data_IF_700236158261
#
_entry.id   IF_700236158261
#
_cell.length_a   1.000
_cell.length_b   1.000
_cell.length_c   1.000
_cell.angle_alpha   90.00
_cell.angle_beta   90.00
_cell.angle_gamma   90.00
#
_symmetry.space_group_name_H-M   'P 1'
#
loop_
_entity.id
_entity.type
_entity.pdbx_description
1 polymer ?
#
# COMPACT_ATOMS: atom_id res chain seq x y z
N UNK A 1 -8.01 -30.14 -18.04
CA UNK A 1 -7.86 -31.31 -17.25
C UNK A 1 -6.98 -31.71 -16.22
N UNK A 2 -7.80 -31.37 -14.78
CA UNK A 2 -7.67 -31.33 -13.25
C UNK A 2 -6.08 -32.48 -13.70
N UNK A 3 -4.92 -32.59 -13.34
CA UNK A 3 -3.55 -33.03 -12.95
C UNK A 3 -3.94 -33.93 -11.93
N UNK A 4 -3.84 -34.81 -11.33
CA UNK A 4 -4.13 -35.72 -10.53
C UNK A 4 -3.13 -35.34 -10.13
N UNK A 5 -2.64 -35.64 -8.35
CA UNK A 5 -2.03 -35.40 -7.52
C UNK A 5 -1.22 -36.59 -7.66
N UNK A 6 0.32 -36.25 -7.59
CA UNK A 6 1.55 -37.51 -7.71
C UNK A 6 2.26 -37.21 -6.14
N UNK A 7 1.70 -38.95 -5.25
CA UNK A 7 1.77 -39.10 -4.33
C UNK A 7 3.35 -39.91 -4.51
N UNK A 8 4.87 -39.21 -3.65
CA UNK A 8 5.77 -39.99 -3.49
C UNK A 8 5.86 -40.19 -2.16
N UNK A 9 6.41 -41.97 -2.32
CA UNK A 9 6.56 -42.49 -1.23
C UNK A 9 8.20 -42.94 -0.80
N UNK A 10 9.14 -42.43 -0.31
CA UNK A 10 10.55 -43.15 0.11
C UNK A 10 10.49 -43.39 1.26
N UNK A 11 11.25 -45.10 1.24
CA UNK A 11 11.62 -45.23 2.73
C UNK A 11 13.36 -44.77 2.97
N UNK A 12 13.39 -43.99 2.89
CA UNK A 12 15.22 -43.16 3.18
C UNK A 12 15.37 -43.95 4.44
N UNK A 13 16.05 -44.82 4.04
CA UNK A 13 17.24 -45.58 5.42
C UNK A 13 18.36 -45.15 5.51
N UNK A 14 18.81 -44.46 4.44
CA UNK A 14 20.26 -44.42 4.67
C UNK A 14 20.67 -42.95 5.14
N UNK A 15 21.59 -42.46 5.54
CA UNK A 15 21.87 -41.09 6.34
C UNK A 15 22.61 -40.01 5.12
N UNK A 16 23.05 -40.15 4.30
CA UNK A 16 24.11 -39.51 3.46
C UNK A 16 23.67 -38.89 1.92
N UNK A 17 22.50 -38.93 1.44
CA UNK A 17 22.43 -38.13 0.26
C UNK A 17 21.29 -37.49 0.17
N UNK A 18 21.80 -36.34 -0.85
CA UNK A 18 20.53 -35.71 -1.14
C UNK A 18 19.48 -36.45 -2.35
N UNK A 19 18.30 -36.13 -1.38
CA UNK A 19 16.84 -36.42 -2.31
C UNK A 19 16.60 -35.77 -3.14
N UNK A 20 16.38 -35.97 -4.89
CA UNK A 20 16.07 -35.23 -5.71
C UNK A 20 15.15 -36.19 -6.06
N UNK A 21 13.60 -35.89 -6.31
CA UNK A 21 12.96 -36.62 -6.32
C UNK A 21 12.78 -36.36 -8.09
N UNK A 22 12.88 -37.49 -8.98
CA UNK A 22 12.18 -37.93 -10.32
C UNK A 22 10.83 -38.98 -10.41
N UNK A 23 10.16 -38.74 -11.58
CA UNK A 23 9.34 -39.35 -12.37
C UNK A 23 9.84 -39.82 -13.49
N UNK A 24 9.98 -40.91 -14.13
CA UNK A 24 10.56 -41.39 -15.69
C UNK A 24 11.35 -40.33 -16.29
N UNK A 25 12.33 -40.47 -15.30
CA UNK A 25 13.55 -39.53 -15.64
C UNK A 25 13.43 -37.80 -15.78
N UNK A 26 12.26 -37.30 -15.24
CA UNK A 26 11.92 -35.90 -15.17
C UNK A 26 12.20 -35.81 -13.74
N UNK A 27 12.97 -34.63 -13.23
CA UNK A 27 12.72 -33.84 -11.80
C UNK A 27 11.48 -33.22 -11.69
N UNK A 28 10.75 -33.92 -10.28
CA UNK A 28 9.50 -33.34 -9.70
C UNK A 28 9.47 -31.71 -9.45
N UNK A 29 9.18 -31.30 -10.26
CA UNK A 29 8.79 -29.49 -9.83
C UNK A 29 7.76 -29.53 -9.60
N UNK A 30 7.34 -28.95 -8.01
CA UNK A 30 5.72 -28.10 -7.19
C UNK A 30 4.54 -27.81 -8.28
N UNK A 31 5.00 -27.74 -9.77
CA UNK A 31 4.09 -26.83 -10.62
C UNK A 31 3.12 -27.49 -10.71
N UNK A 32 2.61 -28.72 -9.95
CA UNK A 32 1.38 -29.22 -10.30
C UNK A 32 1.24 -30.49 -8.70
N UNK A 33 0.37 -30.06 -7.89
CA UNK A 33 0.18 -30.54 -6.66
C UNK A 33 1.17 -31.87 -5.87
N UNK A 34 1.99 -31.51 -5.36
CA UNK A 34 2.46 -32.44 -4.90
C UNK A 34 2.42 -33.31 -3.69
N UNK A 35 2.87 -34.07 -3.14
CA UNK A 35 2.28 -34.52 -2.21
C UNK A 35 3.51 -35.96 -1.75
N UNK A 36 4.21 -35.27 -0.78
CA UNK A 36 5.88 -36.13 -0.34
C UNK A 36 5.29 -36.83 0.77
N UNK A 37 5.89 -38.08 1.58
CA UNK A 37 5.63 -38.97 2.52
C UNK A 37 7.16 -39.63 2.79
N UNK A 38 7.61 -39.55 3.84
CA UNK A 38 8.75 -40.03 4.94
C UNK A 38 8.31 -40.61 5.87
N UNK A 39 8.65 -42.06 5.43
CA UNK A 39 8.33 -42.97 7.28
C UNK A 39 10.00 -42.42 8.18
N UNK A 40 10.72 -41.56 7.65
CA UNK A 40 11.86 -41.59 8.57
C UNK A 40 12.47 -39.77 8.74
N UNK A 41 13.54 -39.81 8.96
CA UNK A 41 14.06 -38.41 8.99
C UNK A 41 14.35 -37.42 7.95
N UNK A 42 13.65 -36.21 7.68
CA UNK A 42 13.79 -35.41 6.28
C UNK A 42 15.44 -34.24 6.58
N UNK A 43 16.44 -35.37 6.61
CA UNK A 43 17.71 -34.40 6.54
C UNK A 43 17.38 -33.11 5.72
N UNK A 44 16.95 -32.86 4.56
CA UNK A 44 17.13 -31.59 3.38
C UNK A 44 16.33 -32.02 2.52
N UNK A 45 15.00 -30.92 2.21
CA UNK A 45 14.29 -30.85 1.25
C UNK A 45 14.35 -29.91 0.74
N UNK A 46 15.20 -29.72 -0.86
CA UNK A 46 15.17 -28.92 -1.45
C UNK A 46 14.26 -28.63 -3.06
N UNK A 47 13.26 -27.60 -3.40
CA UNK A 47 12.29 -27.59 -4.26
C UNK A 47 12.42 -26.46 -4.45
N UNK A 48 12.23 -26.11 -6.07
CA UNK A 48 12.80 -25.12 -6.65
C UNK A 48 11.31 -25.08 -7.96
N UNK A 49 10.47 -23.43 -8.10
CA UNK A 49 9.82 -23.72 -9.12
C UNK A 49 9.19 -22.13 -9.87
N UNK A 50 9.67 -22.74 -11.28
CA UNK A 50 9.89 -21.20 -11.81
C UNK A 50 8.70 -21.12 -12.20
N UNK A 51 7.30 -21.60 -11.52
CA UNK A 51 5.90 -21.04 -11.77
C UNK A 51 5.16 -21.14 -10.50
N UNK A 52 3.96 -20.88 -10.64
CA UNK A 52 2.99 -21.39 -9.32
C UNK A 52 3.08 -22.19 -8.83
N UNK A 53 3.54 -22.45 -7.00
CA UNK A 53 2.88 -23.97 -6.40
C UNK A 53 1.24 -23.87 -6.19
N UNK A 54 0.94 -24.31 -6.79
CA UNK A 54 -0.55 -24.94 -6.38
C UNK A 54 -0.57 -25.59 -5.29
N UNK A 55 0.17 -26.55 -4.62
CA UNK A 55 -0.12 -27.57 -3.89
C UNK A 55 1.25 -28.28 -3.25
N UNK A 56 1.64 -28.02 -2.21
CA UNK A 56 2.56 -28.85 -1.70
C UNK A 56 2.63 -29.35 -0.20
N UNK A 57 1.92 -30.44 -0.23
CA UNK A 57 1.83 -31.49 0.64
C UNK A 57 3.04 -31.98 0.87
N UNK A 58 3.80 -32.08 2.59
CA UNK A 58 5.26 -32.84 3.05
C UNK A 58 4.31 -33.59 4.69
N UNK A 59 4.40 -34.86 4.20
CA UNK A 59 4.04 -35.76 5.42
C UNK A 59 5.43 -37.03 6.10
N UNK A 60 6.40 -35.93 7.41
CA UNK A 60 7.38 -36.96 7.83
C UNK A 60 6.66 -37.80 9.09
N UNK A 61 7.06 -38.76 8.97
CA UNK A 61 6.91 -39.59 10.79
C UNK A 61 7.74 -39.23 11.48
N UNK A 62 9.17 -38.73 10.65
CA UNK A 62 10.55 -38.12 11.30
C UNK A 62 10.70 -37.12 11.99
N UNK A 63 12.44 -36.55 12.40
CA UNK A 63 12.33 -34.92 12.39
C UNK A 63 12.31 -34.08 10.88
N UNK A 64 12.30 -33.04 10.57
CA UNK A 64 12.49 -32.51 9.77
C UNK A 64 13.73 -31.44 10.15
N UNK A 65 14.98 -32.01 9.61
CA UNK A 65 15.91 -30.61 10.00
C UNK A 65 16.15 -29.55 9.04
N UNK A 66 15.61 -29.43 7.46
CA UNK A 66 15.72 -28.46 6.96
C UNK A 66 14.44 -28.88 5.41
N UNK A 67 13.95 -27.97 5.41
CA UNK A 67 13.25 -27.73 4.09
C UNK A 67 13.39 -26.26 3.24
N UNK A 68 13.93 -26.12 1.68
CA UNK A 68 14.05 -24.93 1.04
C UNK A 68 13.08 -24.97 0.04
N UNK A 69 12.04 -24.27 0.10
CA UNK A 69 11.19 -23.85 -1.20
C UNK A 69 11.39 -22.61 -1.70
N UNK A 70 11.85 -22.72 -2.86
CA UNK A 70 11.71 -21.32 -3.60
C UNK A 70 10.55 -21.48 -4.98
N UNK A 71 10.14 -20.18 -4.92
CA UNK A 71 9.23 -20.08 -6.08
C UNK A 71 9.46 -18.73 -6.37
N UNK A 72 9.66 -18.44 -8.17
CA UNK A 72 9.11 -17.55 -9.14
C UNK A 72 7.99 -17.03 -9.02
N UNK A 73 6.73 -17.90 -8.77
CA UNK A 73 5.43 -17.74 -8.60
C UNK A 73 4.68 -17.65 -7.48
N UNK A 74 3.73 -17.70 -7.28
CA UNK A 74 2.57 -17.38 -6.53
C UNK A 74 2.68 -19.32 -5.56
N UNK A 75 2.83 -18.93 -4.60
CA UNK A 75 2.41 -20.52 -3.32
C UNK A 75 0.76 -20.31 -3.30
N UNK A 76 0.21 -21.12 -3.81
CA UNK A 76 -1.02 -20.96 -3.27
C UNK A 76 -1.41 -21.56 -1.85
N UNK A 77 -0.48 -22.86 -1.87
CA UNK A 77 -0.82 -23.99 -0.38
C UNK A 77 0.69 -24.64 -0.67
N UNK A 78 0.56 -24.99 1.10
CA UNK A 78 2.00 -25.62 1.54
C UNK A 78 1.76 -25.85 2.94
N UNK A 79 1.65 -27.50 2.85
CA UNK A 79 1.48 -28.25 4.20
C UNK A 79 2.20 -28.90 4.58
N UNK A 80 3.23 -29.00 5.91
CA UNK A 80 3.82 -29.83 6.53
C UNK A 80 3.38 -30.20 7.93
N UNK A 81 3.53 -31.60 7.67
CA UNK A 81 3.21 -32.77 8.69
C UNK A 81 4.49 -33.23 8.84
N UNK A 82 4.45 -33.09 10.62
CA UNK A 82 5.87 -33.73 11.55
C UNK A 82 5.51 -34.30 12.49
N UNK A 83 5.91 -35.64 12.53
CA UNK A 83 5.74 -36.23 14.18
C UNK A 83 6.91 -36.05 14.68
N UNK A 84 7.66 -35.35 14.29
CA UNK A 84 9.33 -34.84 14.68
C UNK A 84 9.21 -33.87 14.89
N UNK A 85 10.41 -33.36 15.38
CA UNK A 85 10.89 -31.85 15.55
C UNK A 85 11.10 -30.77 13.92
N UNK A 86 11.06 -30.23 13.44
CA UNK A 86 11.24 -28.92 12.24
C UNK A 86 12.31 -28.18 13.22
N UNK A 87 13.33 -27.99 12.60
CA UNK A 87 14.75 -27.44 12.81
C UNK A 87 14.56 -26.10 12.31
N UNK A 88 13.89 -26.17 10.24
CA UNK A 88 13.99 -24.99 9.70
C UNK A 88 13.25 -25.11 8.38
N UNK A 89 12.53 -24.38 8.06
CA UNK A 89 11.49 -23.95 6.67
C UNK A 89 12.20 -22.78 6.34
N UNK A 90 12.89 -22.78 5.30
CA UNK A 90 13.06 -21.59 4.36
C UNK A 90 11.85 -21.36 3.33
N UNK A 91 10.58 -20.65 3.03
CA UNK A 91 10.27 -20.32 1.96
C UNK A 91 10.52 -19.00 1.37
N UNK A 92 10.53 -19.25 -0.04
CA UNK A 92 10.69 -18.07 -0.60
C UNK A 92 9.85 -17.81 -2.00
N UNK A 93 8.89 -17.06 -2.17
CA UNK A 93 8.28 -16.60 -2.81
C UNK A 93 7.95 -15.27 -3.59
N UNK A 94 8.42 -15.07 -5.26
CA UNK A 94 8.18 -13.66 -5.77
C UNK A 94 7.12 -13.16 -5.90
N UNK A 95 5.82 -14.06 -5.33
CA UNK A 95 4.50 -13.75 -5.36
C UNK A 95 3.60 -14.03 -4.09
N UNK A 96 2.31 -13.70 -4.23
CA UNK A 96 1.49 -14.21 -3.08
C UNK A 96 1.92 -15.76 -2.64
N UNK A 97 2.02 -15.54 -1.06
CA UNK A 97 1.72 -16.93 -0.41
C UNK A 97 -0.03 -16.98 0.33
N UNK A 98 -0.59 -17.79 -0.42
CA UNK A 98 -1.94 -17.94 0.11
C UNK A 98 -2.00 -18.49 1.56
N UNK A 99 -1.67 -19.83 1.40
CA UNK A 99 -1.52 -20.48 2.55
C UNK A 99 -0.23 -21.21 3.17
N UNK A 100 0.20 -21.19 4.51
CA UNK A 100 1.52 -21.91 4.82
C UNK A 100 0.73 -22.20 6.47
N UNK A 101 0.68 -23.84 6.16
CA UNK A 101 0.16 -24.42 7.52
C UNK A 101 1.52 -25.67 8.06
N UNK A 102 2.07 -25.38 9.31
CA UNK A 102 2.75 -26.40 9.69
C UNK A 102 1.89 -26.86 11.34
N UNK A 103 1.92 -28.22 11.05
CA UNK A 103 1.94 -28.96 12.56
C UNK A 103 3.41 -29.85 12.35
N UNK A 104 3.94 -29.87 13.53
CA UNK A 104 5.13 -30.69 14.53
C UNK A 104 4.66 -31.40 15.87
N UNK A 105 4.31 -32.69 15.63
CA UNK A 105 4.61 -33.09 17.52
C UNK A 105 5.73 -33.12 17.89
N UNK A 106 6.61 -32.58 17.67
CA UNK A 106 7.97 -32.20 18.06
C UNK A 106 8.12 -30.48 18.18
N UNK A 107 9.04 -29.49 18.53
CA UNK A 107 9.50 -28.58 18.49
C UNK A 107 9.86 -28.08 17.40
N UNK A 108 9.37 -26.79 16.80
CA UNK A 108 9.84 -25.62 15.52
C UNK A 108 10.58 -24.67 16.10
N UNK A 109 12.02 -24.73 15.20
CA UNK A 109 13.15 -24.63 15.72
C UNK A 109 13.19 -22.93 15.03
N UNK A 110 12.62 -23.28 13.68
CA UNK A 110 13.10 -21.75 12.85
C UNK A 110 12.23 -21.74 11.36
N UNK A 111 11.46 -20.77 11.04
CA UNK A 111 10.31 -21.02 10.17
C UNK A 111 11.04 -19.30 9.44
N UNK A 112 11.71 -19.28 7.90
CA UNK A 112 12.01 -18.00 7.54
C UNK A 112 10.85 -18.33 6.01
N UNK A 113 10.18 -16.76 6.05
CA UNK A 113 9.51 -16.82 5.40
C UNK A 113 9.33 -15.70 4.28
N UNK A 114 9.54 -15.72 3.22
CA UNK A 114 9.99 -14.22 2.31
C UNK A 114 9.48 -14.65 1.14
N UNK A 115 8.56 -13.37 1.03
CA UNK A 115 7.32 -13.01 0.14
C UNK A 115 7.37 -11.93 -0.37
N UNK A 116 7.30 -11.32 -1.86
CA UNK A 116 7.66 -10.52 -2.30
C UNK A 116 6.12 -9.52 -2.09
N UNK A 117 4.90 -11.20 -2.01
CA UNK A 117 3.47 -10.36 -2.09
C UNK A 117 3.21 -10.72 -0.99
N UNK A 118 1.69 -10.51 -0.61
CA UNK A 118 0.81 -10.82 0.26
C UNK A 118 1.04 -12.19 0.66
N UNK A 119 1.35 -12.64 2.47
CA UNK A 119 1.05 -13.89 3.25
C UNK A 119 -0.40 -14.05 3.66
N UNK A 120 -1.01 -14.21 3.33
CA UNK A 120 -2.85 -14.52 3.53
C UNK A 120 -3.32 -15.02 4.91
N UNK A 121 -2.27 -16.50 4.81
CA UNK A 121 -2.24 -17.42 6.42
C UNK A 121 -1.33 -18.00 6.34
N UNK A 122 -1.36 -17.79 7.71
CA UNK A 122 -0.20 -18.75 8.37
C UNK A 122 -0.34 -19.33 9.91
N UNK A 123 -0.76 -20.94 9.51
CA UNK A 123 -0.68 -21.47 10.96
C UNK A 123 0.08 -22.17 11.10
N UNK A 124 0.34 -22.42 12.32
CA UNK A 124 1.81 -23.30 12.88
C UNK A 124 0.89 -23.93 14.48
N UNK A 125 0.90 -24.72 14.63
CA UNK A 125 0.88 -25.72 15.60
C UNK A 125 1.67 -26.46 15.77
N UNK A 126 2.78 -26.73 17.03
CA UNK A 126 3.76 -27.38 17.56
C UNK A 126 3.12 -27.84 18.93
N UNK A 127 3.90 -29.22 19.47
CA UNK A 127 3.65 -29.35 20.80
C UNK A 127 4.59 -28.91 21.63
N UNK A 128 5.23 -28.67 20.91
CA UNK A 128 7.01 -28.22 21.59
C UNK A 128 6.81 -26.48 21.59
N UNK A 129 7.79 -26.31 22.04
CA UNK A 129 8.49 -24.58 21.63
C UNK A 129 8.56 -24.08 20.53
N UNK A 130 8.18 -23.08 19.92
CA UNK A 130 8.65 -22.19 18.72
C UNK A 130 9.59 -21.42 19.04
N UNK A 131 10.85 -21.30 18.28
CA UNK A 131 11.93 -20.69 18.94
C UNK A 131 11.75 -19.70 18.06
N UNK A 132 11.64 -19.23 16.79
CA UNK A 132 11.65 -18.02 16.00
C UNK A 132 10.69 -18.34 14.54
N UNK A 133 9.77 -17.17 14.40
CA UNK A 133 9.57 -17.14 12.93
C UNK A 133 10.10 -15.57 12.26
N UNK A 134 10.81 -15.40 11.61
CA UNK A 134 10.81 -14.84 10.73
C UNK A 134 9.89 -14.22 9.34
N UNK A 135 9.24 -13.20 9.23
CA UNK A 135 8.65 -12.80 7.72
C UNK A 135 9.57 -11.28 7.67
N UNK A 136 10.56 -10.93 6.83
CA UNK A 136 11.20 -9.94 6.97
C UNK A 136 10.18 -8.59 6.30
N UNK A 137 10.44 -7.88 6.33
CA UNK A 137 9.37 -6.30 5.97
C UNK A 137 10.16 -6.10 4.13
N UNK A 138 9.25 -6.35 3.15
CA UNK A 138 8.76 -6.06 1.99
C UNK A 138 7.88 -5.68 1.55
N UNK A 139 8.07 -4.09 2.06
CA UNK A 139 6.62 -3.31 1.94
C UNK A 139 5.43 -3.72 2.27
N UNK A 140 4.30 -2.96 2.02
CA UNK A 140 2.78 -3.00 2.50
C UNK A 140 2.69 -4.29 2.33
N UNK A 141 2.45 -5.46 3.09
CA UNK A 141 2.24 -6.58 2.24
C UNK A 141 1.91 -7.68 3.23
N UNK A 142 2.57 -7.21 4.38
CA UNK A 142 2.39 -8.04 5.43
C UNK A 142 1.58 -7.67 6.84
N UNK A 143 0.54 -7.26 5.74
CA UNK A 143 -0.82 -7.08 6.59
C UNK A 143 -1.36 -8.53 7.03
N UNK A 144 -1.38 -9.12 7.82
CA UNK A 144 -2.14 -10.39 8.08
C UNK A 144 -2.10 -10.56 9.65
N UNK A 145 -2.87 -12.04 9.87
CA UNK A 145 -3.26 -12.71 11.12
C UNK A 145 -2.10 -13.57 11.60
N UNK A 146 -1.17 -14.02 11.96
CA UNK A 146 -0.41 -14.93 12.62
C UNK A 146 -0.58 -15.15 13.27
N UNK A 147 -0.66 -16.84 13.46
CA UNK A 147 -1.43 -17.14 14.15
C UNK A 147 -0.60 -18.47 15.19
N UNK A 148 0.29 -18.75 16.06
CA UNK A 148 1.13 -19.76 16.53
C UNK A 148 0.10 -20.44 17.84
N UNK A 149 -0.53 -21.63 18.07
CA UNK A 149 -1.26 -22.16 19.00
C UNK A 149 0.38 -23.44 19.97
N UNK A 150 0.12 -23.38 21.11
CA UNK A 150 1.26 -24.05 21.67
C UNK A 150 -0.07 -24.92 22.30
N UNK A 151 0.00 -26.45 22.40
CA UNK A 151 -0.74 -27.64 23.29
C UNK A 151 -0.79 -27.28 24.38
N UNK A 152 0.35 -26.20 25.51
CA UNK A 152 0.01 -26.41 26.84
C UNK A 152 0.10 -24.94 27.42
N UNK A 153 0.13 -23.97 26.50
CA UNK A 153 0.23 -22.35 26.64
C UNK A 153 0.12 -21.60 25.79
N UNK A 154 -1.37 -21.17 25.49
CA UNK A 154 -1.90 -20.46 24.62
C UNK A 154 -1.31 -18.66 24.38
N UNK A 155 -0.11 -19.13 23.90
CA UNK A 155 0.84 -17.77 23.70
C UNK A 155 0.02 -17.48 22.38
N UNK A 156 -0.55 -16.36 22.28
CA UNK A 156 -1.56 -15.68 20.90
C UNK A 156 -0.73 -14.38 20.39
N UNK A 157 0.12 -14.49 19.49
CA UNK A 157 1.00 -13.83 19.18
C UNK A 157 -0.19 -13.01 17.60
N UNK A 158 -1.13 -12.04 18.08
CA UNK A 158 -1.35 -11.07 16.75
C UNK A 158 -0.37 -10.41 16.36
N UNK A 159 0.57 -10.40 15.49
CA UNK A 159 0.76 -9.26 14.63
C UNK A 159 -0.30 -8.71 13.51
N UNK A 160 -1.06 -7.35 14.24
CA UNK A 160 -1.46 -6.74 12.98
C UNK A 160 -0.69 -6.11 12.46
N UNK A 161 -0.16 -5.86 11.13
CA UNK A 161 0.77 -5.10 10.48
C UNK A 161 -0.29 -3.76 9.87
N UNK A 162 -0.49 -3.00 10.29
CA UNK A 162 -1.46 -1.96 9.28
C UNK A 162 -0.63 -1.13 8.42
N UNK A 163 -1.00 -0.46 7.24
CA UNK A 163 -0.94 0.20 5.86
C UNK A 163 -0.35 1.28 6.64
N UNK A 164 0.65 1.71 6.29
CA UNK A 164 1.46 3.32 6.31
C UNK A 164 0.00 4.08 6.14
N UNK A 165 -0.30 4.78 6.95
CA UNK A 165 -1.49 5.75 6.51
C UNK A 165 -1.11 6.86 5.76
N UNK A 166 -2.56 6.69 4.84
CA UNK A 166 -2.01 7.93 3.26
C UNK A 166 -1.58 9.22 3.37
N UNK A 167 -0.40 9.77 3.16
CA UNK A 167 -0.26 10.55 3.06
C UNK A 167 0.29 11.84 2.27
N UNK A 168 -0.67 12.91 2.55
CA UNK A 168 0.42 13.90 1.32
C UNK A 168 2.06 14.19 0.90
N UNK A 169 2.23 14.82 -0.36
CA UNK A 169 3.54 14.80 -0.40
C UNK A 169 4.07 15.89 0.27
N UNK A 170 5.40 15.97 0.49
CA UNK A 170 6.08 17.03 1.39
C UNK A 170 6.59 18.08 0.33
N UNK A 171 6.53 17.97 -1.07
CA UNK A 171 6.89 19.09 -1.88
C UNK A 171 5.66 20.07 -2.38
N UNK A 172 4.23 20.07 -1.71
CA UNK A 172 3.19 20.77 -1.79
C UNK A 172 3.44 21.82 -1.27
N UNK A 173 4.80 22.70 -1.04
CA UNK A 173 4.87 24.15 -0.41
C UNK A 173 3.86 25.18 -1.34
N UNK A 174 3.48 25.50 -2.13
CA UNK A 174 2.97 26.50 -2.81
C UNK A 174 1.66 26.80 -1.72
N UNK A 175 1.82 28.18 -2.43
CA UNK A 175 0.91 29.13 -1.86
C UNK A 175 -0.59 28.88 -1.65
N UNK A 176 -1.26 28.25 0.13
CA UNK A 176 -2.22 27.72 0.19
C UNK A 176 -3.12 29.23 0.49
N UNK A 177 -3.23 30.36 0.35
CA UNK A 177 -4.13 31.11 0.32
C UNK A 177 -4.17 31.43 -1.11
N UNK A 178 -5.32 31.02 -1.57
CA UNK A 178 -6.21 31.19 -2.52
C UNK A 178 -7.04 32.55 -2.78
N UNK A 179 -6.51 33.30 -4.06
CA UNK A 179 -7.56 34.35 -3.76
C UNK A 179 -8.18 34.53 -5.50
N UNK A 180 -9.52 34.79 -5.50
CA UNK A 180 -10.06 34.57 -6.76
C UNK A 180 -11.02 36.12 -7.15
N UNK A 181 -11.36 36.39 -8.00
CA UNK A 181 -12.31 37.43 -8.55
C UNK A 181 -13.89 36.23 -8.83
N UNK A 182 -14.75 37.19 -8.74
CA UNK A 182 -16.14 36.25 -8.65
C UNK A 182 -16.41 35.83 -10.41
N UNK A 183 -16.84 34.94 -10.25
CA UNK A 183 -16.71 34.24 -11.87
C UNK A 183 -15.68 33.67 -12.23
N UNK A 184 -14.77 33.59 -11.49
CA UNK A 184 -13.41 32.64 -11.65
C UNK A 184 -13.29 31.63 -11.28
N UNK A 185 -12.81 30.69 -11.94
CA UNK A 185 -12.78 29.15 -11.14
C UNK A 185 -11.68 29.26 -10.24
N UNK A 186 -12.17 27.85 -9.29
CA UNK A 186 -11.11 27.86 -7.70
C UNK A 186 -11.06 26.89 -8.36
N UNK A 187 -9.55 25.90 -8.11
CA UNK A 187 -8.62 24.99 -8.19
C UNK A 187 -8.11 24.08 -6.67
N UNK A 188 -8.11 23.61 -6.02
CA UNK A 188 -7.61 23.16 -4.99
C UNK A 188 -6.83 21.72 -5.18
N UNK A 189 -5.75 21.66 -5.09
CA UNK A 189 -5.21 20.30 -5.21
C UNK A 189 -3.80 19.77 -4.53
N UNK A 190 -4.31 18.75 -3.95
CA UNK A 190 -3.50 17.78 -3.09
C UNK A 190 -2.74 16.78 -3.95
N UNK A 191 -1.87 16.13 -3.84
CA UNK A 191 -0.75 15.32 -3.78
C UNK A 191 -0.57 13.61 -2.80
N UNK A 192 -1.34 12.49 -2.87
CA UNK A 192 -0.74 11.71 -2.35
C UNK A 192 0.78 11.00 -2.50
N UNK A 193 1.48 10.69 -1.29
CA UNK A 193 3.13 10.36 -1.35
C UNK A 193 3.14 9.26 -2.26
N UNK A 194 2.41 8.39 -1.89
CA UNK A 194 2.79 6.58 -2.44
C UNK A 194 1.82 6.05 -3.14
N UNK A 195 0.26 5.91 -2.14
CA UNK A 195 -0.53 5.25 -2.71
C UNK A 195 -1.86 5.65 -3.64
N UNK A 196 -2.26 5.72 -4.90
CA UNK A 196 -3.42 6.36 -5.74
C UNK A 196 -4.59 5.71 -5.62
N UNK A 197 -4.66 4.55 -4.76
CA UNK A 197 -5.90 4.23 -4.60
C UNK A 197 -6.77 4.89 -3.26
N UNK A 198 -5.99 5.45 -2.33
CA UNK A 198 -6.63 6.53 -1.03
C UNK A 198 -7.67 7.34 -1.50
N UNK A 199 -8.54 6.92 0.00
CA UNK A 199 -9.66 8.29 -0.87
C UNK A 199 -9.28 9.08 0.43
N UNK A 200 -9.44 10.36 -0.48
CA UNK A 200 -9.54 11.84 0.58
C UNK A 200 -11.14 12.09 0.51
N UNK A 201 -11.53 12.92 2.03
CA UNK A 201 -12.19 13.59 2.15
C UNK A 201 -12.42 15.46 1.96
N UNK A 202 -13.15 16.20 1.72
CA UNK A 202 -12.91 17.33 1.53
C UNK A 202 -13.98 18.06 2.16
N UNK A 203 -13.44 19.21 3.20
CA UNK A 203 -14.39 19.59 4.31
C UNK A 203 -14.25 21.11 3.28
N UNK A 204 -15.27 22.25 4.01
CA UNK A 204 -15.30 23.49 3.93
C UNK A 204 -15.90 24.21 5.10
N UNK A 205 -15.05 24.81 6.04
CA UNK A 205 -15.54 25.27 7.26
C UNK A 205 -16.27 24.29 8.40
N UNK A 206 -15.16 23.29 8.07
CA UNK A 206 -15.88 21.89 9.19
C UNK A 206 -16.19 20.96 8.43
N UNK A 207 -17.42 21.82 7.52
CA UNK A 207 -18.79 20.86 6.85
C UNK A 207 -18.30 20.25 5.60
N UNK A 208 -18.35 18.96 6.01
CA UNK A 208 -18.08 17.97 5.14
C UNK A 208 -18.68 18.23 3.31
N UNK A 209 -17.85 18.50 2.47
CA UNK A 209 -18.38 18.61 0.82
C UNK A 209 -19.16 17.74 -0.09
N UNK A 210 -20.52 18.08 -0.21
CA UNK A 210 -20.98 16.89 -1.62
C UNK A 210 -20.77 17.34 -2.56
N UNK A 211 -20.75 16.62 -3.53
CA UNK A 211 -21.02 16.97 -4.97
C UNK A 211 -22.18 17.69 -5.04
N UNK A 212 -21.71 18.90 -5.83
CA UNK A 212 -23.45 19.77 -5.79
C UNK A 212 -22.90 20.08 -7.64
N UNK A 213 -23.66 21.00 -8.58
CA UNK A 213 -23.60 21.10 -9.44
C UNK A 213 -22.75 21.97 -9.80
N UNK A 214 -22.08 22.92 -9.40
CA UNK A 214 -20.96 23.70 -9.62
C UNK A 214 -19.62 23.37 -8.72
N UNK A 215 -19.81 22.29 -8.31
CA UNK A 215 -18.56 21.66 -7.49
C UNK A 215 -18.13 20.23 -7.56
N UNK A 216 -17.12 19.95 -8.21
CA UNK A 216 -16.55 18.76 -8.38
C UNK A 216 -15.26 18.21 -7.94
N UNK A 217 -15.18 16.66 -7.22
CA UNK A 217 -14.12 16.56 -6.69
C UNK A 217 -13.36 15.37 -7.73
N UNK A 218 -11.99 15.71 -8.75
CA UNK A 218 -11.23 14.38 -9.24
C UNK A 218 -10.02 14.01 -8.43
N UNK A 219 -9.84 12.46 -8.57
CA UNK A 219 -9.24 11.58 -8.27
C UNK A 219 -8.21 10.89 -9.02
N UNK A 220 -7.28 11.21 -9.64
CA UNK A 220 -6.21 11.09 -10.83
C UNK A 220 -5.22 10.61 -10.42
N UNK A 221 -4.44 8.86 -10.48
CA UNK A 221 -3.43 9.01 -10.07
C UNK A 221 -3.34 9.05 -8.56
N UNK A 222 -1.80 9.94 -8.43
CA UNK A 222 -1.90 10.89 -6.89
C UNK A 222 -2.49 11.77 -6.51
N UNK A 223 -2.89 12.87 -7.65
CA UNK A 223 -3.70 14.11 -6.96
C UNK A 223 -5.19 13.57 -7.11
N UNK A 224 -5.20 15.21 -6.33
CA UNK A 224 -6.73 14.94 -5.28
C UNK A 224 -6.81 16.34 -6.02
N UNK A 225 -8.01 17.00 -6.48
CA UNK A 225 -8.60 18.23 -7.06
C UNK A 225 -10.05 18.18 -6.56
N UNK A 226 -9.93 19.30 -5.86
CA UNK A 226 -11.89 20.09 -5.79
C UNK A 226 -11.55 21.31 -6.69
N UNK A 227 -12.81 21.42 -7.74
CA UNK A 227 -12.93 22.39 -8.63
C UNK A 227 -14.42 22.65 -8.51
N UNK A 228 -14.00 24.29 -8.39
CA UNK A 228 -15.44 24.99 -8.29
C UNK A 228 -15.88 26.24 -9.90
N UNK A 229 -16.46 25.46 -10.49
CA UNK A 229 -15.91 26.50 -12.00
C UNK A 229 -16.29 27.82 -11.76
N UNK A 230 -17.39 28.14 -10.55
CA UNK A 230 -17.48 29.74 -10.82
C UNK A 230 -17.54 29.96 -9.43
N UNK A 231 -16.84 31.10 -8.58
CA UNK A 231 -16.57 31.53 -7.77
C UNK A 231 -17.56 32.30 -7.33
N UNK A 232 -18.22 32.25 -5.99
CA UNK A 232 -19.13 33.29 -5.89
C UNK A 232 -18.45 33.26 -4.02
N UNK A 233 -18.84 34.69 -3.57
CA UNK A 233 -18.74 34.75 -1.92
C UNK A 233 -18.70 33.83 -1.09
N UNK A 234 -19.88 33.29 -1.42
CA UNK A 234 -20.45 32.09 -0.53
C UNK A 234 -18.88 30.84 -0.61
N UNK A 235 -18.07 30.72 -1.51
CA UNK A 235 -16.98 30.04 -1.72
C UNK A 235 -15.83 30.88 -1.06
N UNK A 236 -15.81 31.48 -0.61
CA UNK A 236 -14.67 31.55 0.25
C UNK A 236 -14.79 31.13 1.83
N UNK A 237 -13.53 31.15 2.63
CA UNK A 237 -13.28 30.26 3.62
C UNK A 237 -12.30 29.57 3.79
N UNK A 238 -12.25 28.55 4.70
CA UNK A 238 -11.10 27.34 4.93
C UNK A 238 -11.83 25.96 4.22
N UNK A 239 -10.80 25.52 3.20
CA UNK A 239 -10.99 24.06 2.99
C UNK A 239 -10.07 23.16 3.38
N UNK A 240 -10.46 21.90 3.67
CA UNK A 240 -9.51 20.95 4.09
C UNK A 240 -9.31 19.60 3.20
N UNK A 241 -8.63 19.55 2.61
CA UNK A 241 -8.22 18.01 2.23
C UNK A 241 -7.90 17.12 3.56
N UNK A 242 -8.48 15.61 3.66
CA UNK A 242 -8.20 15.10 4.46
C UNK A 242 -7.83 13.96 4.33
N UNK A 243 -7.06 12.54 4.57
CA UNK A 243 -6.80 10.99 4.98
C UNK A 243 -6.88 11.24 6.39
N UNK A 244 -7.13 9.74 6.51
CA UNK A 244 -7.27 9.04 7.75
C UNK A 244 -6.13 9.22 8.60
N UNK A 245 -5.31 10.28 8.13
CA UNK A 245 -4.11 10.17 8.88
C UNK A 245 -3.71 12.21 8.84
N UNK A 246 -3.53 12.73 8.05
CA UNK A 246 -2.96 13.43 7.59
C UNK A 246 -4.02 14.68 6.61
N UNK A 247 -3.99 16.05 6.79
CA UNK A 247 -4.65 17.14 7.02
C UNK A 247 -4.14 18.57 5.81
N UNK A 248 -4.48 18.51 4.58
CA UNK A 248 -3.86 19.74 4.28
C UNK A 248 -5.18 21.17 4.02
N UNK A 249 -4.77 22.23 4.40
CA UNK A 249 -5.69 22.79 4.65
C UNK A 249 -5.49 24.33 3.41
N UNK A 250 -6.43 24.76 2.96
CA UNK A 250 -6.17 25.91 1.82
C UNK A 250 -6.71 27.13 2.58
N UNK A 251 -7.08 28.14 2.38
CA UNK A 251 -7.27 29.69 2.62
C UNK A 251 -8.01 30.39 1.40
N UNK A 252 -9.40 30.12 1.21
CA UNK A 252 -9.73 30.21 0.12
C UNK A 252 -10.54 32.65 -0.29
N UNK A 253 -10.20 33.42 -0.40
CA UNK A 253 -10.65 34.37 -0.83
C UNK A 253 -11.50 34.97 -1.83
N UNK A 254 -12.88 35.49 -1.93
CA UNK A 254 -13.30 35.49 -3.13
C UNK A 254 -13.46 37.27 -3.39
N UNK A 255 -12.74 37.52 -4.32
CA UNK A 255 -12.77 39.30 -4.28
C UNK A 255 -14.09 39.61 -5.08
N UNK A 256 -14.83 40.29 -5.04
CA UNK A 256 -15.37 41.31 -5.85
C UNK A 256 -14.92 41.20 -7.63
N UNK A 257 -16.16 41.43 -8.42
CA UNK A 257 -15.79 41.53 -10.05
C UNK A 257 -14.36 42.14 -10.36
N UNK A 258 -13.46 41.99 -11.38
CA UNK A 258 -11.95 42.21 -11.55
C UNK A 258 -12.27 43.70 -11.52
N UNK A 259 -10.85 44.28 -10.78
CA UNK A 259 -10.76 45.86 -10.69
C UNK A 259 -11.29 46.60 -12.05
N UNK A 260 -12.05 47.33 -12.18
CA UNK A 260 -12.35 48.32 -13.01
C UNK A 260 -11.58 49.74 -12.89
N UNK A 261 -11.26 50.57 -13.83
CA UNK A 261 -11.11 51.85 -13.92
C UNK A 261 -12.43 52.82 -13.64
N UNK A 262 -11.95 53.20 -12.40
CA UNK A 262 -13.18 53.86 -12.66
C UNK A 262 -13.39 55.84 -13.06
N UNK A 263 -14.57 56.38 -13.50
CA UNK A 263 -14.20 56.94 -14.73
C UNK A 263 -13.59 57.96 -14.00
N UNK A 264 -12.71 58.43 -15.03
CA UNK A 264 -11.95 60.08 -14.42
C UNK A 264 -13.09 60.71 -15.35
N UNK A 265 -13.22 61.87 -14.42
CA UNK A 265 -13.72 63.05 -14.71
C UNK A 265 -13.05 64.49 -16.20
N UNK A 266 -14.05 64.54 -16.70
CA UNK A 266 -12.86 65.22 -17.81
C UNK A 266 -12.43 66.35 -17.71
N UNK A 267 -12.38 66.91 -16.30
CA UNK A 267 -11.50 68.38 -15.56
C UNK A 267 -10.05 67.35 -14.91
N UNK A 268 -10.10 66.45 -14.65
CA UNK A 268 -8.80 65.24 -14.64
C UNK A 268 -8.29 64.70 -15.46
N UNK A 269 -9.03 64.54 -16.60
CA UNK A 269 -8.30 63.98 -17.66
C UNK A 269 -7.23 64.80 -18.72
N UNK A 270 -7.60 65.77 -18.48
CA UNK A 270 -6.86 66.70 -18.94
C UNK A 270 -5.81 68.33 -18.32
N UNK A 271 -4.92 67.67 -17.91
CA UNK A 271 -4.27 68.75 -17.20
C UNK A 271 -3.18 69.22 -17.68
N UNK A 272 -2.74 70.56 -17.68
CA UNK A 272 -1.82 71.52 -18.51
C UNK A 272 -0.71 71.72 -17.43
N UNK A 273 0.17 71.40 -17.15
CA UNK A 273 1.75 71.31 -16.61
C UNK A 273 3.05 72.64 -17.30
N UNK A 274 3.09 73.67 -16.30
CA UNK A 274 4.16 73.97 -16.36
C UNK A 274 5.50 73.48 -16.62
N UNK A 275 6.12 73.88 -17.91
CA UNK A 275 7.75 73.15 -17.89
C UNK A 275 8.53 73.34 -16.83
N UNK A 276 8.97 72.13 -16.62
CA UNK A 276 9.75 72.28 -15.54
C UNK A 276 9.30 71.65 -14.22
N UNK A 277 7.76 71.43 -14.54
CA UNK A 277 7.25 70.67 -13.33
C UNK A 277 7.17 69.41 -13.25
N UNK A 278 6.78 68.12 -12.27
CA UNK A 278 6.81 66.90 -12.79
C UNK A 278 5.19 66.56 -13.11
N UNK A 279 5.13 65.69 -13.96
CA UNK A 279 3.45 65.08 -14.39
C UNK A 279 3.73 63.85 -13.50
N UNK A 280 2.19 63.89 -12.94
CA UNK A 280 1.65 62.76 -11.95
C UNK A 280 0.25 62.41 -12.12
N UNK A 281 0.28 61.19 -13.03
CA UNK A 281 -0.83 60.91 -13.69
C UNK A 281 -1.37 59.40 -12.54
N UNK A 282 -2.70 60.03 -11.92
CA UNK A 282 -3.33 59.01 -11.02
C UNK A 282 -4.93 58.65 -11.90
N UNK A 283 -5.37 57.02 -11.20
CA UNK A 283 -6.39 56.83 -11.53
C UNK A 283 -6.79 55.94 -10.57
N UNK A 284 -7.92 56.26 -10.37
CA UNK A 284 -8.55 55.17 -9.45
C UNK A 284 -9.14 53.78 -9.58
N UNK A 285 -8.86 52.77 -9.08
CA UNK A 285 -9.59 51.09 -9.63
C UNK A 285 -10.14 50.76 -8.30
N UNK A 286 -11.20 49.73 -9.27
CA UNK A 286 -12.15 49.09 -7.51
C UNK A 286 -11.27 48.57 -6.63
N UNK A 287 -12.01 47.53 -5.85
CA UNK A 287 -11.93 46.70 -4.71
C UNK A 287 -9.96 45.98 -5.49
N UNK A 288 -9.02 46.05 -4.72
CA UNK A 288 -7.61 45.86 -4.45
C UNK A 288 -7.54 43.88 -5.05
N UNK A 289 -6.76 44.31 -6.53
CA UNK A 289 -6.88 43.27 -6.99
C UNK A 289 -6.05 42.12 -5.92
N UNK A 290 -6.39 40.81 -6.45
CA UNK A 290 -5.74 39.32 -6.26
C UNK A 290 -4.42 39.52 -6.41
N UNK A 291 -3.50 39.34 -5.57
CA UNK A 291 -2.16 39.21 -5.78
C UNK A 291 -1.68 38.22 -6.88
N UNK A 292 -1.20 38.24 -7.86
CA UNK A 292 -1.08 37.00 -8.78
C UNK A 292 -1.51 37.04 -10.48
N UNK A 293 -2.39 38.11 -10.31
CA UNK A 293 -2.97 38.85 -11.47
C UNK A 293 -2.53 40.15 -12.17
N UNK A 294 -1.46 39.54 -12.61
CA UNK A 294 -0.74 40.57 -13.34
C UNK A 294 -0.93 40.01 -15.31
N UNK A 295 -1.60 40.66 -15.69
CA UNK A 295 -2.53 41.00 -17.14
C UNK A 295 -0.85 40.69 -18.46
#
# INVERSE_FOLDING_TARGET
MAKSPVTLQSELSDTSQEASWYKDETELLPQAGVDLQSEGNVQRLDLQSEGNVQRLDLQSEGHVQRIDLQSEGHVQRLDLQSEGNVQRLDLQSEGHVQRLDLQSEGHVQRIDLQSEGHVQRLDLQSEGHVQRIVVPPTEQTHIGTYHCELKDDDIQFAAEVKAQPARFSYHQESDRNICVHEGSPIVLRCELSHDPSSHVDWTKDGIKLLPQNNMETNSEGLSRTLHIHSAEKIHAGVYECSTSGHTITFEVDVKGRSPQIMPIPPSEKYRMVAIGCPIILQCEVSDPACPGFLV
#
